data_IF_434067601563
#
_entry.id   IF_434067601563
#
_cell.length_a   1.000
_cell.length_b   1.000
_cell.length_c   1.000
_cell.angle_alpha   90.00
_cell.angle_beta   90.00
_cell.angle_gamma   90.00
#
_symmetry.space_group_name_H-M   'P 1'
#
loop_
_entity.id
_entity.type
_entity.pdbx_description
1 polymer ?
#
# COMPACT_ATOMS: atom_id res chain seq x y z
N UNK A 1 25.90 68.57 -7.79
CA UNK A 1 24.82 68.04 -7.09
C UNK A 1 24.50 67.04 -8.02
N UNK A 2 25.41 65.81 -7.33
CA UNK A 2 25.49 64.36 -7.95
C UNK A 2 24.19 63.45 -6.74
N UNK A 3 23.29 63.33 -7.79
CA UNK A 3 22.03 62.34 -7.69
C UNK A 3 22.62 60.82 -7.93
N UNK A 4 22.75 60.57 -6.40
CA UNK A 4 22.40 59.08 -6.20
C UNK A 4 21.15 58.59 -6.73
N UNK A 5 21.22 57.73 -7.78
CA UNK A 5 19.87 56.50 -7.96
C UNK A 5 20.45 55.16 -7.22
N UNK A 6 19.62 55.53 -6.19
CA UNK A 6 19.59 54.06 -5.57
C UNK A 6 18.88 52.80 -6.03
N UNK A 7 19.22 51.94 -6.86
CA UNK A 7 18.64 50.91 -7.63
C UNK A 7 18.19 49.88 -6.34
N UNK A 8 16.96 49.41 -5.60
CA UNK A 8 16.61 48.74 -4.90
C UNK A 8 16.29 47.49 -5.53
N UNK A 9 17.34 46.49 -5.54
CA UNK A 9 17.04 45.05 -6.10
C UNK A 9 16.43 44.06 -5.42
N UNK A 10 15.32 43.93 -5.74
CA UNK A 10 14.04 43.36 -4.98
C UNK A 10 14.27 41.58 -5.39
N UNK A 11 15.22 41.04 -4.66
CA UNK A 11 15.53 40.08 -4.38
C UNK A 11 13.88 38.96 -4.51
N UNK A 12 13.32 39.01 -5.32
CA UNK A 12 12.27 37.46 -5.59
C UNK A 12 12.56 36.16 -4.74
N UNK A 13 12.89 36.33 -3.72
CA UNK A 13 12.55 34.72 -3.54
C UNK A 13 11.52 33.93 -3.65
N UNK A 14 11.78 33.31 -5.26
CA UNK A 14 11.08 32.39 -5.55
C UNK A 14 10.56 30.85 -4.65
N UNK A 15 9.52 30.95 -3.85
CA UNK A 15 9.46 29.38 -2.76
C UNK A 15 9.32 29.24 -3.84
N UNK A 16 10.05 27.50 -4.25
CA UNK A 16 10.26 26.40 -5.12
C UNK A 16 9.40 25.92 -3.89
N UNK A 17 7.77 25.79 -3.86
CA UNK A 17 7.54 24.67 -3.60
C UNK A 17 7.26 23.33 -4.05
N UNK A 18 8.22 22.31 -3.27
CA UNK A 18 8.37 20.98 -3.62
C UNK A 18 6.90 20.48 -3.80
N UNK A 19 6.15 20.17 -5.18
CA UNK A 19 5.17 19.12 -5.13
C UNK A 19 5.57 17.89 -4.58
N UNK A 20 5.03 18.18 -3.81
CA UNK A 20 4.56 16.66 -2.66
C UNK A 20 3.90 15.69 -3.79
N UNK A 21 4.43 14.93 -4.54
CA UNK A 21 3.52 13.97 -4.99
C UNK A 21 2.95 12.94 -3.96
N UNK A 22 1.92 13.41 -3.41
CA UNK A 22 1.14 12.47 -2.63
C UNK A 22 0.06 11.55 -3.77
N UNK A 23 0.99 10.46 -4.30
CA UNK A 23 0.87 9.06 -4.69
C UNK A 23 -0.16 8.56 -3.36
N UNK A 24 -0.51 9.40 -2.78
CA UNK A 24 -1.80 8.63 -1.12
C UNK A 24 -3.02 7.64 -2.09
N UNK A 25 -1.60 6.46 -2.90
CA UNK A 25 -2.74 5.08 -2.46
C UNK A 25 -3.80 4.80 -2.07
N UNK A 26 -4.36 4.73 -1.55
CA UNK A 26 -5.74 4.15 -0.33
C UNK A 26 -5.47 2.83 -0.32
N UNK A 27 -5.78 1.86 0.83
CA UNK A 27 -5.48 0.63 1.09
C UNK A 27 -6.80 -0.08 0.16
N UNK A 28 -8.09 0.29 0.71
CA UNK A 28 -8.83 -0.58 0.07
C UNK A 28 -8.62 0.00 -1.72
N UNK A 29 -7.60 1.55 -2.17
CA UNK A 29 -7.50 0.99 -3.98
C UNK A 29 -6.42 0.25 -3.82
N UNK A 30 -5.70 0.02 -3.27
CA UNK A 30 -4.48 -1.33 -3.44
C UNK A 30 -5.22 -2.67 -3.44
N UNK A 31 -5.98 -2.73 -2.35
CA UNK A 31 -6.48 -4.13 -2.13
C UNK A 31 -6.84 -4.57 -3.58
N UNK A 32 -8.17 -3.44 -3.93
CA UNK A 32 -8.65 -3.28 -5.20
C UNK A 32 -7.60 -4.28 -6.55
N UNK A 33 -7.24 -3.15 -6.16
CA UNK A 33 -5.56 -3.42 -7.98
C UNK A 33 -4.44 -5.00 -8.33
N UNK A 34 -4.36 -5.07 -6.29
CA UNK A 34 -3.20 -6.16 -6.35
C UNK A 34 -3.92 -7.64 -5.66
N UNK A 35 -5.03 -7.59 -4.82
CA UNK A 35 -5.35 -8.77 -4.16
C UNK A 35 -6.48 -9.22 -4.55
N UNK A 36 -7.61 -8.81 -4.80
CA UNK A 36 -8.77 -9.19 -5.32
C UNK A 36 -8.89 -9.99 -6.07
N UNK A 37 -7.91 -10.11 -7.33
CA UNK A 37 -8.27 -11.28 -8.31
C UNK A 37 -7.98 -12.99 -7.52
N UNK A 38 -7.04 -12.69 -6.80
CA UNK A 38 -7.10 -14.08 -5.78
C UNK A 38 -7.82 -14.09 -4.41
N UNK A 39 -8.06 -12.86 -3.58
CA UNK A 39 -8.45 -12.96 -2.26
C UNK A 39 -10.23 -12.40 -2.60
N UNK A 40 -9.94 -12.08 -2.84
CA UNK A 40 -12.08 -11.44 -4.15
C UNK A 40 -12.04 -10.00 -2.74
N UNK A 41 -13.00 -9.65 -3.19
CA UNK A 41 -13.24 -8.15 -3.02
C UNK A 41 -14.05 -8.24 -1.33
N UNK A 42 -14.49 -9.74 -1.12
CA UNK A 42 -15.03 -9.88 0.21
C UNK A 42 -13.69 -10.53 1.41
N UNK A 43 -12.60 -10.86 0.66
CA UNK A 43 -11.40 -11.35 1.55
C UNK A 43 -11.80 -13.24 1.25
N UNK A 44 -12.23 -14.02 0.72
CA UNK A 44 -12.92 -14.91 1.36
C UNK A 44 -12.34 -16.02 0.43
N UNK A 45 -11.22 -15.49 -0.68
CA UNK A 45 -10.35 -16.34 -1.82
C UNK A 45 -11.48 -16.96 -2.45
N UNK A 46 -12.37 -17.03 -2.82
CA UNK A 46 -13.66 -17.87 -3.82
C UNK A 46 -13.50 -17.23 -5.33
N UNK A 47 -12.64 -16.73 -5.34
CA UNK A 47 -12.64 -16.83 -7.64
C UNK A 47 -11.64 -17.38 -7.85
N UNK A 48 -11.75 -18.13 -9.24
CA UNK A 48 -11.00 -18.88 -9.73
C UNK A 48 -9.71 -19.09 -9.66
N UNK A 49 -9.09 -17.64 -9.49
CA UNK A 49 -7.66 -17.82 -9.61
C UNK A 49 -6.93 -18.17 -8.06
N UNK A 50 -7.99 -17.07 -6.75
CA UNK A 50 -7.62 -17.67 -5.75
C UNK A 50 -7.70 -19.43 -5.39
N UNK A 51 -8.26 -19.64 -5.97
CA UNK A 51 -8.95 -21.13 -5.70
C UNK A 51 -7.47 -22.44 -6.41
N UNK A 52 -7.05 -21.45 -7.64
CA UNK A 52 -5.93 -22.33 -8.44
C UNK A 52 -4.92 -21.73 -7.96
N UNK A 53 -4.49 -20.81 -6.76
CA UNK A 53 -3.37 -20.46 -6.33
C UNK A 53 -3.27 -20.57 -4.80
N UNK A 54 -4.41 -21.20 -4.21
CA UNK A 54 -4.70 -21.89 -2.83
C UNK A 54 -4.18 -20.45 -2.17
N UNK A 55 -5.32 -19.28 -2.38
CA UNK A 55 -5.51 -18.36 -1.86
C UNK A 55 -5.95 -18.18 -0.36
N UNK A 56 -5.18 -17.49 1.16
CA UNK A 56 -6.02 -17.70 2.09
C UNK A 56 -7.40 -17.09 2.30
N UNK A 57 -8.35 -17.68 2.88
CA UNK A 57 -9.54 -16.90 2.88
C UNK A 57 -9.23 -15.74 4.36
N UNK A 58 -9.00 -14.75 4.10
CA UNK A 58 -8.83 -13.54 5.01
C UNK A 58 -9.44 -13.00 5.89
N UNK A 59 -10.92 -13.58 6.06
CA UNK A 59 -11.91 -13.40 6.90
C UNK A 59 -12.20 -14.48 8.00
N UNK A 60 -11.31 -15.51 7.95
CA UNK A 60 -11.12 -16.70 8.95
C UNK A 60 -10.30 -15.99 10.50
N UNK A 61 -11.54 -16.38 11.33
CA UNK A 61 -11.16 -15.85 12.38
C UNK A 61 -9.83 -16.55 13.35
N UNK A 62 -9.82 -17.58 13.11
CA UNK A 62 -8.37 -18.37 13.71
C UNK A 62 -7.74 -17.67 12.95
N UNK A 63 -7.67 -17.99 11.65
CA UNK A 63 -6.20 -17.65 11.14
C UNK A 63 -5.44 -15.94 11.77
N UNK A 64 -6.83 -15.13 11.59
CA UNK A 64 -6.83 -13.88 12.07
C UNK A 64 -5.82 -13.78 13.37
N UNK A 65 -6.62 -14.49 14.57
CA UNK A 65 -5.89 -14.70 15.84
C UNK A 65 -4.23 -14.91 15.74
N UNK A 66 -3.86 -16.13 15.23
CA UNK A 66 -2.96 -16.71 15.53
C UNK A 66 -1.86 -16.03 14.24
N UNK A 67 -2.16 -15.59 13.06
CA UNK A 67 -1.28 -14.75 12.22
C UNK A 67 -1.07 -13.35 12.72
N UNK A 68 0.73 -13.04 13.01
CA UNK A 68 1.16 -11.62 13.40
C UNK A 68 0.93 -10.41 12.08
N UNK A 69 0.80 -9.03 12.84
CA UNK A 69 0.81 -8.36 11.74
C UNK A 69 2.29 -8.15 11.00
N UNK A 70 3.00 -8.64 11.41
CA UNK A 70 4.35 -8.48 10.55
C UNK A 70 4.67 -9.84 9.45
N UNK A 71 4.17 -10.78 10.05
CA UNK A 71 3.89 -11.65 8.61
C UNK A 71 2.90 -11.81 7.91
N UNK A 72 2.01 -10.53 8.15
CA UNK A 72 0.94 -10.21 6.56
C UNK A 72 1.84 -9.33 6.26
N UNK A 73 2.40 -8.31 7.10
CA UNK A 73 3.52 -7.38 6.20
C UNK A 73 4.24 -8.44 5.11
N UNK A 74 5.07 -9.30 5.68
CA UNK A 74 5.90 -9.62 4.67
C UNK A 74 5.77 -10.76 4.08
N UNK A 75 4.55 -10.98 4.04
CA UNK A 75 3.72 -11.74 2.84
C UNK A 75 3.16 -10.98 1.31
N UNK A 76 2.83 -9.96 1.72
CA UNK A 76 2.46 -8.86 1.32
C UNK A 76 4.09 -8.07 -0.02
N UNK A 77 4.84 -8.04 0.96
CA UNK A 77 6.11 -7.64 0.35
C UNK A 77 6.74 -8.51 -0.37
N UNK A 78 6.94 -9.49 0.40
CA UNK A 78 7.73 -10.69 -0.19
C UNK A 78 7.48 -11.97 -0.63
N UNK A 79 5.81 -12.12 -0.46
CA UNK A 79 5.35 -13.04 -1.02
C UNK A 79 5.43 -14.22 -0.43
N UNK A 80 4.42 -15.21 -0.68
CA UNK A 80 4.52 -16.57 0.90
C UNK A 80 4.07 -17.94 -0.44
N UNK A 81 5.45 -18.25 -0.39
CA UNK A 81 4.92 -20.17 -0.90
C UNK A 81 4.99 -20.90 -0.10
N UNK A 82 4.60 -21.62 0.56
CA UNK A 82 4.28 -22.61 1.63
C UNK A 82 3.21 -23.22 1.90
N UNK A 83 1.58 -22.70 1.59
CA UNK A 83 0.42 -22.99 0.96
C UNK A 83 0.17 -23.12 -0.17
N UNK A 84 0.40 -21.89 -0.92
CA UNK A 84 0.39 -21.36 -2.16
C UNK A 84 1.02 -20.62 -3.07
N UNK A 85 1.02 -19.85 -4.41
CA UNK A 85 1.97 -19.10 -4.73
C UNK A 85 0.90 -17.45 -4.66
N UNK A 86 1.52 -17.15 -3.90
CA UNK A 86 1.24 -15.49 -3.63
C UNK A 86 2.54 -14.76 -3.81
N UNK A 87 2.64 -13.85 -5.20
CA UNK A 87 3.59 -13.43 -5.34
C UNK A 87 4.26 -12.01 -4.58
N UNK A 88 4.93 -11.36 -4.63
CA UNK A 88 5.36 -9.96 -3.34
C UNK A 88 5.42 -9.18 -4.51
N UNK A 89 4.75 -7.84 -3.82
CA UNK A 89 4.54 -6.47 -3.93
C UNK A 89 5.64 -5.55 -3.58
N UNK A 90 6.62 -5.56 -3.13
CA UNK A 90 7.83 -4.86 -2.78
C UNK A 90 8.16 -3.86 -3.90
N UNK A 91 8.19 -4.18 -5.67
CA UNK A 91 8.27 -3.25 -6.36
C UNK A 91 7.26 -2.56 -6.70
N UNK A 92 5.85 -2.22 -6.43
CA UNK A 92 4.82 -2.12 -7.01
C UNK A 92 4.34 -0.88 -5.81
N UNK A 93 4.45 -1.41 -4.44
CA UNK A 93 3.89 -0.68 -3.55
C UNK A 93 5.29 0.01 -2.28
N UNK A 94 5.16 0.74 -1.47
CA UNK A 94 6.35 1.23 -0.71
C UNK A 94 5.63 0.35 1.05
N UNK A 95 6.19 0.64 1.51
CA UNK A 95 5.95 0.12 3.27
C UNK A 95 5.01 0.88 4.20
N UNK A 96 5.29 2.21 4.00
CA UNK A 96 3.67 2.87 4.44
C UNK A 96 2.39 1.71 3.89
N UNK A 97 2.50 2.00 2.88
CA UNK A 97 1.43 0.89 2.02
C UNK A 97 1.01 -0.29 2.23
N UNK A 98 2.30 -0.93 2.64
CA UNK A 98 2.13 -2.42 3.18
C UNK A 98 1.54 -2.47 4.10
N UNK A 99 1.66 -1.50 5.45
CA UNK A 99 0.95 -1.15 6.49
C UNK A 99 -0.33 -1.00 6.57
N UNK A 100 -0.78 -0.23 6.02
CA UNK A 100 -2.32 0.05 5.60
C UNK A 100 -2.92 -0.93 5.04
N UNK A 101 -2.41 -1.78 3.99
CA UNK A 101 -2.75 -3.43 3.83
C UNK A 101 -2.80 -4.09 4.85
N UNK A 102 -2.24 -4.06 6.15
CA UNK A 102 -2.25 -5.24 7.06
C UNK A 102 -3.52 -4.66 7.69
N UNK A 103 -3.61 -3.24 8.21
CA UNK A 103 -5.03 -2.69 8.53
C UNK A 103 -5.96 -3.29 8.24
N UNK A 104 -6.12 -2.98 7.03
CA UNK A 104 -7.20 -3.57 5.74
C UNK A 104 -7.17 -4.52 6.16
N UNK A 105 -6.80 -5.63 6.14
CA UNK A 105 -6.68 -7.11 6.21
C UNK A 105 -7.35 -7.48 7.42
N UNK A 106 -6.94 -6.92 8.40
CA UNK A 106 -7.37 -6.84 10.06
C UNK A 106 -8.78 -6.77 9.81
N UNK A 107 -9.01 -5.68 9.03
CA UNK A 107 -10.65 -5.25 9.09
C UNK A 107 -11.48 -6.18 8.45
N UNK A 108 -11.21 -7.47 7.82
CA UNK A 108 -11.70 -8.55 6.81
C UNK A 108 -11.99 -9.31 7.94
N UNK A 109 -11.80 -9.37 8.85
CA UNK A 109 -12.03 -10.47 10.29
C UNK A 109 -13.84 -10.63 10.04
N UNK A 110 -13.91 -11.78 10.21
CA UNK A 110 -15.62 -12.55 10.31
C UNK A 110 -16.04 -12.58 11.29
#
# INVERSE_FOLDING_TARGET
MMRFCSLAFVICLGTLAAGANNNNRTAPQLYRKHCVSCHGSDGRAKTSKGKFSHARDLTEAQWQDEVTDERIFNSIMNGRNVRGNMPGFSDKINQKEAESLVNFVRRLKG
#
